data_IF_154136886167
#
_entry.id   IF_154136886167
#
_cell.length_a   1.000
_cell.length_b   1.000
_cell.length_c   1.000
_cell.angle_alpha   90.00
_cell.angle_beta   90.00
_cell.angle_gamma   90.00
#
_symmetry.space_group_name_H-M   'P 1'
#
loop_
_entity.id
_entity.type
_entity.pdbx_description
1 polymer ?
#
# COMPACT_ATOMS: atom_id res chain seq x y z
N UNK A 1 -5.14 10.14 -24.43
CA UNK A 1 -4.17 9.61 -23.36
C UNK A 1 -3.30 9.11 -23.98
N UNK A 2 -1.94 8.94 -22.65
CA UNK A 2 -1.11 8.20 -23.32
C UNK A 2 -1.23 6.98 -23.12
N UNK A 3 -1.20 5.95 -24.32
CA UNK A 3 -0.96 4.30 -24.43
C UNK A 3 0.68 3.93 -24.96
N UNK A 4 0.46 2.89 -24.30
CA UNK A 4 1.97 2.06 -24.24
C UNK A 4 3.28 2.66 -23.88
N UNK A 5 3.87 2.61 -22.65
CA UNK A 5 5.00 3.02 -22.02
C UNK A 5 6.02 2.19 -23.09
N UNK A 6 6.46 2.53 -23.91
CA UNK A 6 7.95 1.90 -23.74
C UNK A 6 8.22 1.16 -25.41
N UNK A 7 7.69 1.12 -26.38
CA UNK A 7 7.59 0.36 -27.43
C UNK A 7 6.95 1.10 -28.61
N UNK A 8 6.42 1.92 -29.15
CA UNK A 8 6.24 2.65 -29.97
C UNK A 8 6.25 3.99 -29.71
N UNK A 9 6.45 5.43 -30.04
CA UNK A 9 6.25 6.88 -30.15
C UNK A 9 5.75 7.28 -31.18
N UNK A 10 4.82 8.06 -30.46
CA UNK A 10 3.73 9.30 -30.87
C UNK A 10 2.36 7.94 -31.73
N UNK A 11 1.50 7.50 -30.89
CA UNK A 11 0.15 6.82 -31.11
C UNK A 11 -0.73 7.44 -30.15
N UNK A 12 -1.05 8.76 -29.85
CA UNK A 12 -1.87 9.64 -28.85
C UNK A 12 -3.25 9.05 -29.56
N UNK A 13 -3.84 7.97 -28.83
CA UNK A 13 -5.78 7.70 -29.06
C UNK A 13 -6.23 9.15 -29.03
N UNK A 14 -7.09 9.17 -30.21
CA UNK A 14 -8.04 10.38 -30.81
C UNK A 14 -8.53 10.78 -29.55
N UNK A 15 -8.67 10.03 -28.32
CA UNK A 15 -10.17 10.18 -27.12
C UNK A 15 -9.74 11.63 -26.66
N UNK A 16 -10.55 12.83 -26.39
CA UNK A 16 -10.45 13.86 -25.97
C UNK A 16 -10.72 13.50 -23.85
N UNK A 17 -9.78 13.65 -23.19
CA UNK A 17 -9.31 13.46 -22.07
C UNK A 17 -10.33 14.85 -21.45
N UNK A 18 -10.72 15.17 -20.09
CA UNK A 18 -11.07 16.02 -19.35
C UNK A 18 -11.17 15.74 -18.32
N UNK A 19 -10.41 16.32 -16.84
CA UNK A 19 -10.76 15.36 -15.62
C UNK A 19 -10.47 17.08 -14.64
N UNK A 20 -11.50 17.48 -14.11
CA UNK A 20 -11.03 18.44 -12.85
C UNK A 20 -11.44 17.55 -11.28
N UNK A 21 -11.28 17.99 -10.36
CA UNK A 21 -11.17 17.95 -9.11
C UNK A 21 -11.11 19.56 -8.16
N UNK A 22 -12.72 19.79 -7.14
CA UNK A 22 -12.68 21.07 -6.82
C UNK A 22 -12.30 20.31 -5.08
N UNK A 23 -11.65 21.32 -4.21
CA UNK A 23 -11.84 21.00 -2.63
C UNK A 23 -11.87 21.85 -1.88
N UNK A 24 -12.55 22.18 -1.27
CA UNK A 24 -12.55 23.33 -0.44
C UNK A 24 -12.58 23.01 1.42
N UNK A 25 -11.87 23.64 1.86
CA UNK A 25 -12.03 23.45 3.36
C UNK A 25 -13.18 24.21 3.67
N UNK A 26 -13.91 23.41 4.56
CA UNK A 26 -15.52 24.16 5.24
C UNK A 26 -14.99 24.64 6.56
N UNK A 27 -13.53 24.02 7.04
CA UNK A 27 -13.45 24.56 8.60
C UNK A 27 -12.16 23.50 8.94
N UNK A 28 -11.63 24.20 9.98
CA UNK A 28 -10.40 23.64 10.64
C UNK A 28 -9.94 22.19 10.48
N UNK A 29 -11.57 21.57 10.73
CA UNK A 29 -11.99 20.00 10.86
C UNK A 29 -12.01 19.33 9.71
N UNK A 30 -12.79 20.02 8.72
CA UNK A 30 -13.58 19.22 7.63
C UNK A 30 -13.03 20.36 6.19
N UNK A 31 -12.72 19.00 5.28
CA UNK A 31 -12.46 19.52 3.63
C UNK A 31 -13.03 18.43 2.82
N UNK A 32 -14.09 19.26 1.95
CA UNK A 32 -14.83 19.07 0.99
C UNK A 32 -14.33 18.65 -0.43
N UNK A 33 -14.39 17.40 -0.62
CA UNK A 33 -13.75 17.25 -2.21
C UNK A 33 -15.29 16.75 -2.91
N UNK A 34 -14.93 17.62 -4.39
CA UNK A 34 -15.60 16.83 -5.51
C UNK A 34 -15.02 16.90 -6.87
N UNK A 35 -14.79 15.69 -7.41
CA UNK A 35 -14.32 15.13 -8.93
C UNK A 35 -15.10 14.96 -9.87
N UNK A 36 -15.28 15.43 -11.30
CA UNK A 36 -15.11 14.77 -12.39
C UNK A 36 -14.53 14.30 -13.60
N UNK A 37 -14.29 13.31 -14.39
CA UNK A 37 -13.98 12.90 -15.30
C UNK A 37 -15.04 12.49 -16.68
N UNK A 38 -14.58 12.79 -17.81
CA UNK A 38 -14.75 12.57 -18.88
C UNK A 38 -14.01 12.70 -20.01
N UNK A 39 -14.56 11.04 -20.93
CA UNK A 39 -13.54 10.67 -22.03
C UNK A 39 -14.62 10.35 -23.06
N UNK A 40 -14.02 9.91 -24.14
CA UNK A 40 -15.10 8.81 -25.21
C UNK A 40 -15.25 7.68 -24.91
N UNK A 41 -16.69 7.47 -24.20
CA UNK A 41 -17.29 6.78 -24.24
C UNK A 41 -17.54 6.31 -22.92
N UNK A 42 -16.81 7.37 -21.63
CA UNK A 42 -16.76 7.58 -19.87
C UNK A 42 -17.01 8.13 -19.79
N UNK A 43 -17.96 8.79 -18.82
CA UNK A 43 -17.97 9.48 -17.53
C UNK A 43 -17.92 9.31 -16.09
N UNK A 44 -17.50 9.94 -15.16
CA UNK A 44 -17.02 9.89 -14.05
C UNK A 44 -16.94 11.06 -13.37
N UNK A 45 -18.07 10.62 -12.17
CA UNK A 45 -18.46 11.96 -10.87
C UNK A 45 -18.32 11.50 -9.33
N UNK A 46 -17.75 12.15 -8.42
CA UNK A 46 -17.59 11.93 -7.33
C UNK A 46 -17.71 12.74 -6.18
N UNK A 47 -17.87 12.53 -5.00
CA UNK A 47 -17.42 13.30 -3.82
C UNK A 47 -17.28 13.17 -3.09
N UNK A 48 -16.66 13.66 -1.96
CA UNK A 48 -16.14 13.18 -0.66
C UNK A 48 -15.74 13.74 0.32
N UNK A 49 -15.38 13.86 1.03
CA UNK A 49 -14.61 14.04 2.56
C UNK A 49 -13.40 14.04 3.09
N UNK A 50 -12.37 14.71 3.87
CA UNK A 50 -11.53 14.58 4.48
C UNK A 50 -12.16 15.42 6.30
N UNK A 51 -12.46 14.29 6.94
CA UNK A 51 -12.61 14.59 8.48
C UNK A 51 -11.56 14.80 9.73
N UNK A 52 -10.97 15.99 10.20
CA UNK A 52 -10.08 15.21 11.68
C UNK A 52 -10.94 15.48 12.42
N UNK A 53 -10.95 14.18 13.48
CA UNK A 53 -11.37 13.82 14.48
C UNK A 53 -10.99 14.49 15.98
N UNK A 54 -10.90 15.73 15.74
CA UNK A 54 -10.32 16.53 17.11
C UNK A 54 -8.43 16.01 17.03
N UNK A 55 -7.91 16.80 17.92
CA UNK A 55 -6.20 16.77 18.28
C UNK A 55 -6.00 14.99 18.13
N UNK A 56 -6.59 14.60 18.95
CA UNK A 56 -6.29 12.56 19.48
C UNK A 56 -6.87 11.70 18.35
N UNK A 57 -8.16 12.21 17.74
CA UNK A 57 -8.99 11.20 17.25
C UNK A 57 -8.59 10.56 15.54
N UNK A 58 -7.32 11.33 15.20
CA UNK A 58 -7.33 11.05 13.65
C UNK A 58 -8.15 11.53 12.45
N UNK A 59 -7.67 10.87 11.37
CA UNK A 59 -8.18 11.43 9.92
C UNK A 59 -9.51 10.28 9.77
N UNK A 60 -10.30 10.74 9.28
CA UNK A 60 -11.56 9.80 8.35
C UNK A 60 -11.56 10.92 7.30
N UNK A 61 -11.40 9.88 6.04
CA UNK A 61 -12.17 10.28 4.68
C UNK A 61 -12.81 9.26 4.28
N UNK A 62 -13.92 9.94 3.30
CA UNK A 62 -14.99 9.03 2.71
C UNK A 62 -15.21 9.72 1.40
N UNK A 63 -15.09 9.10 0.39
CA UNK A 63 -16.15 9.28 -0.98
C UNK A 63 -16.93 8.18 -1.84
N UNK A 64 -17.61 8.71 -2.07
CA UNK A 64 -18.18 7.82 -3.04
C UNK A 64 -18.01 8.81 -4.91
N UNK A 65 -18.29 7.60 -5.55
CA UNK A 65 -18.15 8.13 -6.90
C UNK A 65 -19.08 7.17 -7.95
N UNK A 66 -19.46 7.61 -9.26
CA UNK A 66 -20.35 6.70 -10.12
C UNK A 66 -20.20 7.41 -11.51
N UNK A 67 -20.18 6.21 -12.14
CA UNK A 67 -19.53 5.98 -13.72
C UNK A 67 -20.08 5.57 -14.50
N UNK A 68 -20.62 5.85 -15.96
CA UNK A 68 -21.25 5.53 -16.79
C UNK A 68 -20.23 4.86 -18.20
N UNK A 69 -20.15 3.80 -18.26
CA UNK A 69 -19.12 3.50 -19.86
C UNK A 69 -20.37 2.79 -20.15
N UNK A 70 -19.92 2.87 -21.87
CA UNK A 70 -20.39 2.10 -22.99
C UNK A 70 -22.04 1.72 -22.40
N UNK A 71 -22.94 2.48 -21.80
CA UNK A 71 -24.63 2.00 -20.99
C UNK A 71 -24.27 0.73 -20.03
N UNK A 72 -23.13 0.85 -19.51
CA UNK A 72 -22.83 0.54 -18.06
C UNK A 72 -22.88 1.32 -16.65
N UNK A 73 -23.17 0.88 -15.89
CA UNK A 73 -23.13 2.36 -14.70
C UNK A 73 -22.54 1.26 -14.04
N UNK A 74 -21.84 1.90 -13.09
CA UNK A 74 -21.46 1.22 -11.51
C UNK A 74 -21.17 2.99 -10.35
N UNK A 75 -20.88 2.26 -9.67
CA UNK A 75 -20.60 2.98 -8.30
C UNK A 75 -19.43 2.31 -7.46
N UNK A 76 -18.23 3.59 -7.12
CA UNK A 76 -16.95 3.37 -6.41
C UNK A 76 -17.19 3.83 -4.74
N UNK A 77 -17.46 2.92 -3.89
CA UNK A 77 -17.29 3.54 -2.62
C UNK A 77 -15.48 4.13 -1.96
N UNK A 78 -15.14 4.77 -1.29
CA UNK A 78 -13.90 4.69 -0.45
C UNK A 78 -14.12 5.08 1.03
N UNK A 79 -13.31 4.49 1.80
CA UNK A 79 -13.29 4.93 3.24
C UNK A 79 -11.53 5.01 3.87
N UNK A 80 -11.28 5.65 4.39
CA UNK A 80 -9.72 5.57 4.79
C UNK A 80 -9.71 6.61 6.48
N UNK A 81 -9.68 5.38 7.84
CA UNK A 81 -9.00 5.99 8.85
C UNK A 81 -7.31 5.46 9.04
N UNK A 82 -7.32 6.91 9.62
CA UNK A 82 -6.09 6.94 10.16
C UNK A 82 -5.69 7.76 11.45
N UNK A 83 -5.32 7.07 12.39
CA UNK A 83 -4.68 7.44 13.56
C UNK A 83 -3.98 6.74 14.36
N UNK A 84 -3.28 7.89 14.68
CA UNK A 84 -1.66 7.26 15.49
C UNK A 84 -1.49 8.36 16.92
N UNK A 85 -0.34 7.53 17.48
CA UNK A 85 0.15 8.55 18.43
C UNK A 85 1.26 8.07 18.96
N UNK A 86 2.08 8.31 20.16
CA UNK A 86 3.31 7.67 20.28
C UNK A 86 3.69 6.35 20.77
N UNK A 87 2.50 5.51 21.27
CA UNK A 87 2.51 4.08 21.45
C UNK A 87 1.59 3.24 20.27
N UNK A 88 0.52 3.70 19.96
CA UNK A 88 -0.41 2.86 18.97
C UNK A 88 -0.41 3.56 17.91
N UNK A 89 -0.81 2.90 16.64
CA UNK A 89 -1.12 3.35 15.38
C UNK A 89 -2.40 2.10 14.90
N UNK A 90 -3.94 2.80 14.41
CA UNK A 90 -4.46 1.83 13.61
C UNK A 90 -4.89 2.86 12.23
N UNK A 91 -4.97 2.01 11.49
CA UNK A 91 -5.16 2.16 10.22
C UNK A 91 -6.27 1.43 9.31
N UNK A 92 -7.14 2.26 8.64
CA UNK A 92 -8.71 1.14 7.97
C UNK A 92 -8.73 1.91 6.85
N UNK A 93 -8.25 1.39 5.83
CA UNK A 93 -8.94 1.21 3.93
C UNK A 93 -9.85 0.58 3.62
N UNK A 94 -10.75 0.94 3.28
CA UNK A 94 -11.92 0.30 2.67
C UNK A 94 -12.23 0.89 1.00
N UNK A 95 -12.29 -0.03 -0.04
CA UNK A 95 -12.46 0.64 -0.98
C UNK A 95 -13.65 -0.56 -1.99
N UNK A 96 -14.22 -0.30 -2.19
CA UNK A 96 -15.27 -0.99 -3.44
C UNK A 96 -16.20 -0.45 -4.37
N UNK A 97 -16.50 -1.43 -5.56
CA UNK A 97 -17.25 -1.01 -6.51
C UNK A 97 -18.48 -1.90 -6.76
N UNK A 98 -19.41 -1.18 -6.89
CA UNK A 98 -20.87 -1.67 -7.35
C UNK A 98 -20.97 -1.46 -8.65
N UNK A 99 -21.58 -2.80 -9.60
CA UNK A 99 -21.98 -3.28 -10.95
C UNK A 99 -20.55 -2.90 -11.16
N UNK A 100 -20.68 -2.25 -12.65
CA UNK A 100 -19.37 -2.14 -14.06
C UNK A 100 -18.74 -0.88 -13.61
N UNK A 101 -18.40 -0.46 -12.06
CA UNK A 101 -17.53 1.36 -12.27
C UNK A 101 -16.26 0.89 -12.95
N UNK A 102 -16.41 2.14 -13.57
CA UNK A 102 -15.38 2.41 -14.71
C UNK A 102 -14.19 3.52 -14.43
N UNK A 103 -13.36 3.43 -14.23
CA UNK A 103 -12.63 5.02 -14.92
C UNK A 103 -11.55 4.64 -15.58
N UNK A 104 -10.73 6.07 -15.83
CA UNK A 104 -9.98 6.28 -16.81
C UNK A 104 -8.83 4.94 -16.78
N UNK A 105 -8.27 4.48 -15.71
CA UNK A 105 -7.43 3.90 -15.85
C UNK A 105 -7.97 2.52 -15.84
N UNK A 106 -9.09 2.03 -15.59
CA UNK A 106 -9.59 0.86 -15.92
C UNK A 106 -9.79 0.79 -17.34
N UNK A 107 -10.67 1.15 -18.11
CA UNK A 107 -10.67 1.64 -19.44
C UNK A 107 -9.84 0.90 -20.41
N UNK A 108 -8.42 0.78 -19.74
CA UNK A 108 -6.71 0.39 -20.76
C UNK A 108 -6.78 -1.19 -20.13
N UNK A 109 -7.60 -2.09 -19.29
CA UNK A 109 -7.34 -3.24 -19.23
C UNK A 109 -6.81 -3.93 -17.88
N UNK A 110 -6.95 -2.68 -16.83
CA UNK A 110 -6.52 -3.27 -15.41
C UNK A 110 -8.14 -4.44 -14.65
N UNK A 111 -7.64 -5.38 -14.54
CA UNK A 111 -8.93 -6.09 -13.78
C UNK A 111 -9.22 -4.95 -12.48
N UNK A 112 -10.70 -4.88 -12.70
CA UNK A 112 -10.89 -3.48 -11.03
C UNK A 112 -11.09 -5.01 -9.83
N UNK A 113 -10.13 -4.03 -9.20
CA UNK A 113 -10.73 -4.92 -8.07
C UNK A 113 -11.89 -3.95 -7.35
N UNK A 114 -12.91 -5.44 -7.47
CA UNK A 114 -14.14 -5.36 -6.35
C UNK A 114 -14.61 -5.03 -5.57
N UNK A 115 -13.11 -5.44 -4.58
CA UNK A 115 -13.13 -4.85 -3.02
C UNK A 115 -11.84 -4.79 -2.44
N UNK A 116 -11.59 -3.88 -2.31
CA UNK A 116 -10.14 -3.82 -1.03
C UNK A 116 -10.43 -3.63 0.21
N UNK A 117 -9.56 -4.39 1.30
CA UNK A 117 -9.75 -3.59 2.58
C UNK A 117 -8.85 -4.52 3.30
N UNK A 118 -8.37 -3.12 4.58
CA UNK A 118 -6.76 -3.18 4.96
C UNK A 118 -7.55 -2.38 6.33
N UNK A 119 -6.80 -3.45 7.15
CA UNK A 119 -7.04 -2.94 8.55
C UNK A 119 -5.85 -3.27 9.48
N UNK A 120 -5.12 -2.34 9.96
CA UNK A 120 -3.52 -2.44 10.27
C UNK A 120 -3.73 -1.65 12.05
N UNK A 121 -3.30 -2.36 12.99
CA UNK A 121 -2.96 -2.10 14.45
C UNK A 121 -1.64 -2.80 14.31
N UNK A 122 -0.76 -1.10 15.30
CA UNK A 122 0.32 -1.56 16.35
C UNK A 122 0.76 -0.70 17.72
N UNK A 123 1.84 -1.20 18.16
CA UNK A 123 1.92 -1.22 19.20
C UNK A 123 3.42 -0.63 19.73
N UNK A 124 3.95 0.38 20.27
CA UNK A 124 5.42 0.94 20.27
C UNK A 124 5.63 0.95 21.91
N UNK A 125 6.94 -0.23 22.06
CA UNK A 125 7.15 0.05 23.70
C UNK A 125 8.65 0.07 23.61
N UNK A 126 9.14 0.70 24.12
CA UNK A 126 11.07 0.90 24.41
C UNK A 126 11.43 -0.40 24.65
N UNK A 127 10.67 -1.18 25.40
CA UNK A 127 11.35 -2.55 26.39
C UNK A 127 11.20 -3.37 25.74
N UNK A 128 10.08 -3.89 24.80
CA UNK A 128 9.76 -4.75 24.05
C UNK A 128 9.69 -4.64 22.55
N UNK A 129 10.22 -3.14 21.78
CA UNK A 129 9.99 -2.79 20.27
C UNK A 129 8.54 -2.51 20.12
N UNK A 130 8.10 -3.02 18.52
CA UNK A 130 7.12 -2.22 17.83
C UNK A 130 6.19 -3.87 17.68
N UNK A 131 5.06 -3.93 17.86
CA UNK A 131 4.27 -4.81 17.27
C UNK A 131 2.92 -4.67 16.22
N UNK A 132 2.58 -5.35 15.62
CA UNK A 132 1.32 -4.86 15.06
C UNK A 132 0.98 -6.18 13.82
N UNK A 133 -0.42 -5.74 14.10
CA UNK A 133 -0.71 -6.63 13.12
C UNK A 133 -1.63 -6.46 11.86
N UNK A 134 -1.94 -6.37 10.80
CA UNK A 134 -3.01 -6.40 9.65
C UNK A 134 -3.83 -7.54 9.33
N UNK A 135 -4.62 -7.37 8.96
CA UNK A 135 -5.78 -8.11 7.77
C UNK A 135 -5.77 -7.55 6.33
N UNK A 136 -5.55 -7.78 5.21
CA UNK A 136 -5.51 -7.33 4.10
C UNK A 136 -6.38 -8.17 3.26
N UNK A 137 -7.19 -7.62 2.40
CA UNK A 137 -8.25 -8.80 1.63
C UNK A 137 -8.50 -7.81 -0.07
N UNK A 138 -8.21 -8.37 -0.74
CA UNK A 138 -8.51 -8.13 -2.17
C UNK A 138 -9.45 -8.88 -3.14
N UNK A 139 -10.69 -8.70 -3.17
CA UNK A 139 -11.70 -9.22 -4.33
C UNK A 139 -11.43 -8.56 -5.88
N UNK A 140 -11.09 -9.66 -6.75
CA UNK A 140 -11.01 -8.92 -8.20
C UNK A 140 -11.96 -9.78 -8.87
N UNK A 141 -12.17 -9.07 -9.72
CA UNK A 141 -13.79 -9.87 -11.04
C UNK A 141 -13.81 -10.86 -11.29
N UNK A 142 -12.16 -11.60 -11.42
CA UNK A 142 -11.87 -12.73 -12.45
C UNK A 142 -10.91 -13.94 -11.37
N UNK A 143 -10.44 -13.25 -10.48
CA UNK A 143 -9.93 -14.26 -9.23
C UNK A 143 -10.80 -14.37 -7.99
N UNK A 144 -10.18 -15.48 -6.82
CA UNK A 144 -10.49 -15.75 -6.00
C UNK A 144 -10.38 -14.55 -5.18
N UNK A 145 -10.73 -14.41 -3.97
CA UNK A 145 -10.70 -13.52 -3.35
C UNK A 145 -9.16 -14.14 -2.49
N UNK A 146 -8.29 -12.91 -2.22
CA UNK A 146 -7.21 -12.85 -1.81
C UNK A 146 -7.21 -12.12 -0.10
N UNK A 147 -6.62 -13.18 0.60
CA UNK A 147 -7.02 -12.80 2.23
C UNK A 147 -5.76 -13.00 2.95
N UNK A 148 -5.30 -11.89 3.67
CA UNK A 148 -3.64 -12.33 4.26
C UNK A 148 -4.00 -11.74 5.51
N UNK A 149 -3.85 -12.18 6.64
CA UNK A 149 -3.58 -11.52 8.36
C UNK A 149 -2.21 -11.88 8.23
N UNK A 150 -1.43 -10.39 8.38
CA UNK A 150 0.12 -10.21 8.82
C UNK A 150 0.41 -9.79 10.35
N UNK A 151 1.57 -10.33 10.71
CA UNK A 151 1.88 -9.97 12.38
C UNK A 151 2.86 -9.84 11.72
N UNK A 152 3.23 -8.62 12.96
CA UNK A 152 5.20 -8.03 12.42
C UNK A 152 5.22 -7.51 14.05
N UNK A 153 6.99 -7.75 14.12
CA UNK A 153 7.89 -7.45 15.37
C UNK A 153 8.84 -6.66 14.80
N UNK A 154 9.09 -5.69 15.38
CA UNK A 154 10.60 -5.12 15.25
C UNK A 154 10.96 -4.41 16.29
N UNK A 155 12.36 -4.47 16.97
CA UNK A 155 12.88 -3.97 17.98
C UNK A 155 14.33 -3.87 17.64
N UNK A 156 14.75 -2.01 17.76
CA UNK A 156 16.11 -1.85 18.10
C UNK A 156 17.03 -1.65 19.12
N UNK A 157 18.34 -2.17 19.25
CA UNK A 157 19.26 -2.95 20.59
C UNK A 157 19.72 -1.43 20.27
N UNK A 158 19.99 -0.69 20.93
CA UNK A 158 20.93 0.65 20.95
C UNK A 158 20.77 1.54 19.68
N UNK A 159 21.85 1.53 18.89
CA UNK A 159 22.31 2.37 17.67
C UNK A 159 22.64 1.04 16.81
N UNK A 160 23.18 0.13 16.84
CA UNK A 160 23.46 -1.10 15.87
C UNK A 160 22.75 -1.98 15.65
N UNK A 161 22.25 -2.25 16.22
CA UNK A 161 21.50 -4.11 15.94
C UNK A 161 20.04 -3.54 16.11
N UNK A 162 19.41 -4.33 14.87
CA UNK A 162 17.61 -3.95 14.88
C UNK A 162 17.06 -5.81 14.47
N UNK A 163 16.26 -6.12 14.98
CA UNK A 163 15.70 -7.25 14.88
C UNK A 163 14.05 -7.19 14.24
N UNK A 164 13.71 -8.10 13.01
CA UNK A 164 12.26 -8.32 12.71
C UNK A 164 12.13 -9.45 12.39
N UNK A 165 10.96 -9.78 13.34
CA UNK A 165 10.18 -10.52 12.89
C UNK A 165 8.78 -10.36 11.44
N UNK A 166 8.40 -10.89 10.37
CA UNK A 166 6.75 -11.04 9.86
C UNK A 166 6.28 -12.13 9.74
N UNK A 167 5.22 -12.78 10.15
CA UNK A 167 4.63 -13.54 9.44
C UNK A 167 3.43 -12.82 9.21
N UNK A 168 3.53 -13.76 7.76
CA UNK A 168 1.76 -14.00 6.74
C UNK A 168 1.65 -15.32 6.87
N UNK A 169 -0.19 -14.91 7.06
CA UNK A 169 -1.07 -16.37 6.81
C UNK A 169 -1.86 -15.64 5.57
N UNK A 170 -1.79 -16.28 4.73
CA UNK A 170 -3.35 -16.82 3.28
C UNK A 170 -4.23 -17.66 4.33
N UNK A 171 -5.20 -16.94 3.99
CA UNK A 171 -6.52 -17.27 5.17
C UNK A 171 -7.33 -18.05 4.06
N UNK A 172 -6.97 -18.52 2.70
CA UNK A 172 -7.53 -18.89 2.00
C UNK A 172 -6.88 -20.47 1.67
N UNK A 173 -5.52 -20.56 1.39
CA UNK A 173 -4.57 -21.26 1.09
C UNK A 173 -3.66 -21.70 2.27
N UNK A 174 -3.43 -22.15 3.21
CA UNK A 174 -2.36 -21.90 4.32
C UNK A 174 -1.20 -22.92 3.75
N UNK A 175 -1.36 -23.23 2.51
CA UNK A 175 0.20 -23.33 1.66
C UNK A 175 0.91 -22.09 1.08
N UNK A 176 0.33 -21.10 1.83
CA UNK A 176 1.21 -19.97 0.76
C UNK A 176 1.65 -18.80 2.20
N UNK A 177 1.37 -19.89 3.29
CA UNK A 177 1.99 -18.54 4.23
C UNK A 177 3.64 -18.62 4.00
N UNK A 178 4.05 -16.99 5.19
CA UNK A 178 5.53 -16.92 5.11
C UNK A 178 5.55 -16.43 6.16
N UNK A 179 7.02 -16.83 6.96
CA UNK A 179 7.31 -16.46 8.23
C UNK A 179 8.84 -15.88 7.53
N UNK A 180 9.20 -14.51 8.39
CA UNK A 180 10.50 -14.13 7.99
C UNK A 180 11.24 -13.85 9.57
N UNK A 181 12.68 -13.77 8.83
CA UNK A 181 13.07 -13.14 10.25
C UNK A 181 14.18 -12.37 10.13
N UNK A 182 14.49 -11.40 10.18
CA UNK A 182 15.72 -10.51 10.06
C UNK A 182 16.79 -9.96 10.75
N UNK A 183 18.17 -9.54 11.24
CA UNK A 183 18.61 -8.80 11.67
C UNK A 183 20.00 -8.02 10.58
N UNK A 184 19.96 -6.91 11.31
CA UNK A 184 20.89 -5.96 10.93
C UNK A 184 21.32 -5.37 11.47
N UNK A 185 22.90 -5.21 11.27
CA UNK A 185 23.66 -5.07 12.33
C UNK A 185 24.55 -3.81 11.47
N UNK A 186 24.66 -2.58 11.87
CA UNK A 186 25.56 -1.28 11.87
C UNK A 186 26.84 -1.52 12.38
N UNK A 187 27.77 -1.54 11.95
CA UNK A 187 29.07 -1.39 12.55
C UNK A 187 29.89 -0.08 12.09
N UNK A 188 31.14 -0.38 12.73
CA UNK A 188 31.93 1.19 12.42
C UNK A 188 31.63 1.28 10.86
N UNK A 189 32.60 2.53 10.78
CA UNK A 189 32.66 2.89 8.83
C UNK A 189 31.78 2.67 7.85
N UNK A 190 30.41 2.79 8.51
CA UNK A 190 29.24 2.93 7.66
C UNK A 190 29.11 1.38 7.00
N UNK A 191 29.50 0.39 7.66
CA UNK A 191 29.32 -0.99 7.11
C UNK A 191 27.90 -1.20 8.06
N UNK A 192 27.43 -2.14 6.91
CA UNK A 192 25.95 -2.15 7.40
C UNK A 192 26.19 -4.27 7.05
N UNK A 193 25.58 -5.26 8.23
CA UNK A 193 25.54 -6.38 7.65
C UNK A 193 23.62 -6.98 8.14
N UNK A 194 23.37 -7.28 7.18
CA UNK A 194 22.06 -7.94 7.39
C UNK A 194 21.59 -9.24 6.96
N UNK A 195 21.45 -9.83 7.84
CA UNK A 195 21.21 -11.59 7.72
C UNK A 195 19.59 -11.39 7.71
N UNK A 196 18.82 -12.34 7.22
CA UNK A 196 17.40 -12.83 6.75
C UNK A 196 17.50 -14.42 6.81
N UNK A 197 16.41 -14.70 7.45
CA UNK A 197 15.75 -16.32 7.06
C UNK A 197 14.23 -15.87 6.44
N UNK A 198 13.85 -16.68 5.50
CA UNK A 198 12.60 -16.69 5.10
C UNK A 198 12.17 -18.10 4.16
N UNK A 199 11.20 -18.40 5.21
CA UNK A 199 10.33 -19.57 5.08
C UNK A 199 8.99 -19.07 4.55
N UNK A 200 8.85 -19.62 3.13
CA UNK A 200 8.21 -19.96 2.76
C UNK A 200 7.57 -21.26 2.67
N UNK A 201 6.62 -21.81 2.41
CA UNK A 201 5.90 -23.38 2.76
C UNK A 201 7.04 -24.37 1.55
N UNK A 202 7.24 -24.01 0.51
CA UNK A 202 8.35 -24.83 -0.28
C UNK A 202 9.60 -24.54 -0.49
N UNK A 203 9.96 -23.22 0.24
CA UNK A 203 11.87 -22.88 0.28
C UNK A 203 11.94 -22.57 1.55
N UNK A 204 13.11 -22.44 2.17
CA UNK A 204 13.84 -21.87 3.11
C UNK A 204 14.70 -21.04 2.73
N UNK A 205 14.63 -19.60 2.10
CA UNK A 205 15.62 -19.00 2.15
C UNK A 205 16.14 -18.14 2.89
N UNK A 206 17.52 -18.27 2.99
CA UNK A 206 18.72 -17.70 3.70
C UNK A 206 19.63 -16.81 3.21
N UNK A 207 19.34 -15.54 3.47
CA UNK A 207 20.39 -14.55 2.93
C UNK A 207 21.47 -13.57 3.88
N UNK A 208 22.81 -13.59 3.44
CA UNK A 208 23.50 -12.20 4.33
C UNK A 208 24.11 -11.52 2.97
N UNK A 209 23.60 -10.03 4.00
CA UNK A 209 23.88 -9.08 2.71
C UNK A 209 25.08 -8.44 3.67
N UNK A 210 26.32 -7.87 3.43
CA UNK A 210 27.70 -7.11 3.62
C UNK A 210 27.19 -5.90 2.84
N UNK A 211 26.94 -4.80 3.33
CA UNK A 211 27.57 -3.65 2.19
C UNK A 211 27.94 -2.32 3.18
N UNK A 212 28.76 -1.48 2.32
CA UNK A 212 29.62 -0.21 2.53
C UNK A 212 28.90 0.87 1.93
N UNK A 213 28.44 1.76 1.93
CA UNK A 213 27.86 3.22 1.01
C UNK A 213 28.87 3.38 0.95
N UNK A 214 28.91 4.21 -0.62
CA UNK A 214 30.15 5.34 -1.06
C UNK A 214 29.57 6.72 0.06
N UNK A 215 30.65 7.79 0.75
CA UNK A 215 30.62 8.37 1.52
C UNK A 215 30.01 9.88 0.52
N UNK A 216 28.99 10.56 1.23
CA UNK A 216 29.14 12.13 0.41
C UNK A 216 29.87 13.18 -0.39
N UNK A 217 31.10 12.87 0.29
CA UNK A 217 32.37 13.32 -0.45
C UNK A 217 33.24 12.97 -1.05
N UNK A 218 32.55 11.77 -2.04
CA UNK A 218 33.11 10.80 -2.60
C UNK A 218 33.76 9.65 -2.59
N UNK A 219 34.23 8.58 -2.76
CA UNK A 219 34.75 7.24 -2.58
C UNK A 219 34.12 5.99 -3.25
N UNK A 220 34.79 4.54 -3.04
CA UNK A 220 34.24 3.42 -3.41
C UNK A 220 33.39 2.90 -2.55
N UNK A 221 32.40 2.47 -2.70
CA UNK A 221 30.77 1.81 -2.22
C UNK A 221 31.07 0.58 -2.96
N UNK A 222 31.01 -0.61 -1.90
CA UNK A 222 30.59 -2.15 -2.34
C UNK A 222 29.34 -3.01 -1.63
N UNK A 223 29.11 -3.76 -2.18
CA UNK A 223 27.95 -4.75 -1.79
C UNK A 223 27.99 -6.25 -2.09
N UNK A 224 27.99 -6.90 -1.01
CA UNK A 224 28.27 -8.17 -1.16
C UNK A 224 27.03 -8.99 -0.58
N UNK A 225 26.48 -10.27 -1.74
CA UNK A 225 25.24 -11.23 -1.03
C UNK A 225 25.45 -12.16 -1.87
N UNK A 226 25.27 -12.82 -0.15
CA UNK A 226 24.92 -14.78 -0.46
C UNK A 226 23.76 -15.00 0.28
N UNK A 227 23.16 -16.03 -0.82
CA UNK A 227 21.76 -16.21 -1.17
C UNK A 227 21.57 -17.76 -1.05
N UNK A 228 20.66 -18.79 -0.37
CA UNK A 228 20.81 -20.02 -0.40
C UNK A 228 19.40 -20.58 -0.06
N UNK A 229 18.80 -21.32 -0.84
CA UNK A 229 17.33 -21.75 -1.06
C UNK A 229 17.10 -22.93 -0.78
#
# INVERSE_FOLDING_TARGET
MRENYGIDSFDYGSNIAASGTWRYGMNDRFTAEAHAEVTNGLSNAGFGGTLLLGRSGGILFASLAGSESQGQDGIQYSTNYSWNNSRFNIGINAMGTIDDYRDVGTQYGSATARRSEQVSTGYSTKSLGRFGVSYNQVAQAEHETTQFASAYWSKSFGRRLSLSANYNHDINDSANNSASLSASLSLNRNISLSNSVQHTDNSTVFSSDVSRPASNAGGIGWRAQARHS
#
